data_IF_583224969440
#
_entry.id   IF_583224969440
#
_cell.length_a   1.000
_cell.length_b   1.000
_cell.length_c   1.000
_cell.angle_alpha   90.00
_cell.angle_beta   90.00
_cell.angle_gamma   90.00
#
_symmetry.space_group_name_H-M   'P 1'
#
loop_
_entity.id
_entity.type
_entity.pdbx_description
1 polymer ?
#
# COMPACT_ATOMS: atom_id res chain seq x y z
N UNK A 1 8.56 4.30 -6.12
CA UNK A 1 9.26 3.74 -7.51
C UNK A 1 10.55 2.68 -6.45
N UNK A 2 10.34 3.41 -5.30
CA UNK A 2 10.82 2.36 -4.38
C UNK A 2 10.63 0.94 -3.89
N UNK A 3 9.75 1.21 -3.48
CA UNK A 3 8.93 0.34 -2.67
C UNK A 3 9.06 -1.02 -3.67
N UNK A 4 9.10 -1.09 -5.13
CA UNK A 4 9.54 -2.12 -5.93
C UNK A 4 11.11 -2.79 -5.63
N UNK A 5 11.82 -1.30 -5.95
CA UNK A 5 13.25 -1.63 -5.75
C UNK A 5 14.16 -2.64 -4.99
N UNK A 6 13.18 -1.89 -3.83
CA UNK A 6 13.64 -2.85 -2.39
C UNK A 6 13.48 -4.00 -2.31
N UNK A 7 12.29 -4.24 -2.39
CA UNK A 7 11.51 -5.57 -2.62
C UNK A 7 12.59 -6.55 -3.34
N UNK A 8 12.82 -6.11 -4.79
CA UNK A 8 13.35 -6.72 -5.78
C UNK A 8 14.93 -7.04 -5.36
N UNK A 9 15.35 -5.87 -4.54
CA UNK A 9 17.02 -6.54 -4.15
C UNK A 9 17.21 -7.12 -3.27
N UNK A 10 15.95 -7.29 -2.37
CA UNK A 10 16.41 -8.00 -0.77
C UNK A 10 15.92 -9.84 -1.50
N UNK A 11 14.91 -9.96 -2.74
CA UNK A 11 14.48 -11.03 -3.12
C UNK A 11 15.79 -11.83 -3.87
N UNK A 12 16.20 -10.68 -4.96
CA UNK A 12 17.52 -10.91 -5.39
C UNK A 12 19.16 -11.44 -4.51
N UNK A 13 19.01 -10.43 -3.56
CA UNK A 13 19.97 -11.47 -2.32
C UNK A 13 19.46 -12.95 -1.95
N UNK A 14 18.48 -12.86 -1.45
CA UNK A 14 18.05 -14.27 -1.14
C UNK A 14 18.22 -15.18 -1.91
N UNK A 15 17.63 -14.92 -3.14
CA UNK A 15 18.06 -15.64 -4.28
C UNK A 15 19.81 -15.96 -4.27
N UNK A 16 20.55 -15.35 -4.43
CA UNK A 16 22.17 -15.73 -4.53
C UNK A 16 22.56 -16.24 -3.37
N UNK A 17 21.91 -15.88 -2.21
CA UNK A 17 22.38 -16.65 -1.22
C UNK A 17 22.34 -17.67 -0.67
N UNK A 18 21.24 -18.18 -1.28
CA UNK A 18 20.04 -19.45 -1.48
C UNK A 18 19.85 -19.72 0.27
N UNK A 19 18.89 -18.80 0.52
CA UNK A 19 18.55 -18.14 1.59
C UNK A 19 17.30 -18.04 1.81
N UNK A 20 16.35 -18.12 2.93
CA UNK A 20 14.89 -17.76 2.70
C UNK A 20 14.84 -16.75 3.62
N UNK A 21 13.20 -16.19 3.15
CA UNK A 21 12.87 -15.03 4.10
C UNK A 21 11.26 -14.59 4.04
N UNK A 22 11.08 -13.80 4.94
CA UNK A 22 9.52 -12.96 4.75
C UNK A 22 9.84 -11.82 4.73
N UNK A 23 9.31 -10.94 3.72
CA UNK A 23 8.59 -9.55 3.38
C UNK A 23 7.51 -8.97 3.95
N UNK A 24 6.80 -8.08 4.97
CA UNK A 24 5.96 -7.22 5.30
C UNK A 24 5.54 -5.76 4.99
N UNK A 25 4.93 -6.05 4.14
CA UNK A 25 4.44 -4.58 3.13
C UNK A 25 3.62 -3.80 4.45
N UNK A 26 3.41 -2.35 4.22
CA UNK A 26 2.55 -1.90 4.62
C UNK A 26 1.90 -0.83 3.89
N UNK A 27 0.40 -1.69 3.73
CA UNK A 27 -0.63 -1.37 2.85
C UNK A 27 -1.58 -0.76 3.50
N UNK A 28 -2.74 -0.37 3.26
CA UNK A 28 -3.98 0.53 3.74
C UNK A 28 -5.31 -0.62 3.29
N UNK A 29 -6.35 0.00 4.47
CA UNK A 29 -7.41 -0.16 3.99
C UNK A 29 -7.94 0.05 2.82
N UNK A 30 -7.32 1.00 2.40
CA UNK A 30 -7.53 1.71 1.17
C UNK A 30 -7.11 1.17 0.17
N UNK A 31 -6.40 -0.07 0.01
CA UNK A 31 -6.07 -1.07 -0.61
C UNK A 31 -7.49 -2.15 -1.43
N UNK A 32 -8.15 -1.96 -0.62
CA UNK A 32 -9.54 -3.45 -0.58
C UNK A 32 -10.62 -1.95 -1.33
N UNK A 33 -10.92 -1.42 -0.60
CA UNK A 33 -12.40 -0.14 -0.66
C UNK A 33 -10.99 1.23 -1.20
N UNK A 34 -11.90 1.64 -2.38
CA UNK A 34 -11.40 3.20 -2.66
C UNK A 34 -12.14 4.46 -1.51
N UNK A 35 -11.40 5.47 -1.22
CA UNK A 35 -12.08 6.43 -0.31
C UNK A 35 -12.20 7.80 -0.94
N UNK A 36 -13.41 8.67 -1.27
CA UNK A 36 -13.06 9.64 -1.55
C UNK A 36 -12.68 10.92 -1.02
N UNK A 37 -11.69 11.71 -2.18
CA UNK A 37 -10.56 12.33 -2.18
C UNK A 37 -9.29 12.30 -1.72
N UNK A 38 -8.91 10.61 -2.05
CA UNK A 38 -8.04 10.36 -1.64
C UNK A 38 -7.05 9.38 -3.06
N UNK A 39 -7.87 9.36 -4.30
CA UNK A 39 -7.12 8.63 -5.56
C UNK A 39 -5.82 8.14 -5.32
N UNK A 40 -4.43 9.27 -5.50
CA UNK A 40 -3.39 9.01 -4.97
C UNK A 40 -2.84 8.22 -4.33
N UNK A 41 -3.45 7.96 -2.83
CA UNK A 41 -3.16 7.27 -1.96
C UNK A 41 -3.95 5.81 -2.09
N UNK A 42 -4.85 5.77 -2.45
CA UNK A 42 -5.74 4.60 -2.77
C UNK A 42 -4.71 3.78 -4.04
N UNK A 43 -4.72 4.89 -4.97
CA UNK A 43 -3.83 3.91 -6.20
C UNK A 43 -2.77 3.43 -5.84
N UNK A 44 -1.75 3.86 -4.99
CA UNK A 44 -0.39 3.89 -4.33
C UNK A 44 -0.74 2.50 -3.42
N UNK A 45 -1.55 2.69 -2.45
CA UNK A 45 -2.11 1.37 -1.43
C UNK A 45 -2.53 0.23 -2.27
N UNK A 46 -2.94 0.29 -3.06
CA UNK A 46 -3.83 -0.72 -3.87
C UNK A 46 -2.48 -1.33 -4.67
N UNK A 47 -1.83 -0.53 -5.01
CA UNK A 47 -0.58 -0.89 -5.95
C UNK A 47 0.18 -2.03 -5.16
N UNK A 48 0.44 -1.91 -4.20
CA UNK A 48 1.16 -2.54 -2.76
C UNK A 48 0.82 -3.70 -2.72
N UNK A 49 -0.75 -3.55 -2.79
CA UNK A 49 -1.31 -5.28 -2.48
C UNK A 49 -1.15 -5.84 -3.59
N UNK A 50 -1.63 -5.60 -4.54
CA UNK A 50 -1.11 -5.98 -5.98
C UNK A 50 -0.25 -6.79 -5.93
N UNK A 51 1.12 -6.06 -5.47
CA UNK A 51 3.13 -6.29 -5.73
C UNK A 51 2.95 -7.18 -4.74
N UNK A 52 2.47 -7.13 -3.84
CA UNK A 52 2.68 -7.95 -2.62
C UNK A 52 1.74 -9.61 -2.83
N UNK A 53 0.79 -9.58 -3.41
CA UNK A 53 0.39 -11.07 -3.81
C UNK A 53 0.98 -11.63 -5.32
N UNK A 54 1.70 -10.74 -6.32
CA UNK A 54 2.66 -11.40 -7.41
C UNK A 54 3.97 -11.60 -6.73
N UNK A 55 4.39 -10.95 -5.60
CA UNK A 55 5.39 -11.51 -5.25
C UNK A 55 5.91 -12.96 -4.74
N UNK A 56 3.96 -12.94 -3.54
CA UNK A 56 4.20 -14.15 -2.77
C UNK A 56 3.88 -15.55 -3.76
N UNK A 57 3.47 -15.28 -4.83
CA UNK A 57 3.09 -16.52 -5.90
C UNK A 57 4.66 -16.57 -6.41
N UNK A 58 5.24 -15.94 -6.97
CA UNK A 58 6.73 -15.58 -7.81
C UNK A 58 7.17 -16.60 -7.48
N UNK A 59 7.77 -16.05 -5.93
CA UNK A 59 8.87 -16.97 -4.75
C UNK A 59 8.47 -17.60 -4.03
N UNK A 60 6.88 -18.18 -3.71
CA UNK A 60 6.44 -19.11 -2.97
C UNK A 60 7.43 -20.40 -2.67
N UNK A 61 7.74 -20.72 -4.14
CA UNK A 61 8.49 -22.17 -4.38
C UNK A 61 10.17 -22.17 -3.91
N UNK A 62 10.30 -21.04 -3.59
CA UNK A 62 12.01 -20.28 -3.01
C UNK A 62 11.87 -20.21 -1.50
N UNK A 63 10.85 -20.52 -1.00
CA UNK A 63 10.71 -20.33 0.66
C UNK A 63 10.36 -19.04 1.08
N UNK A 64 10.49 -18.17 0.52
CA UNK A 64 10.10 -16.41 0.24
C UNK A 64 8.56 -16.41 0.53
N UNK A 65 8.48 -15.83 1.41
CA UNK A 65 7.07 -14.89 1.90
C UNK A 65 6.92 -13.53 1.61
N UNK A 66 5.78 -13.15 1.13
CA UNK A 66 5.50 -11.39 1.17
C UNK A 66 4.05 -11.25 1.36
N UNK A 67 4.01 -10.56 2.30
CA UNK A 67 2.58 -10.24 3.24
C UNK A 67 2.24 -8.75 3.46
N UNK A 68 1.25 -7.98 3.16
CA UNK A 68 0.80 -6.68 3.91
C UNK A 68 0.06 -7.09 4.79
N UNK A 69 0.34 -5.75 5.52
CA UNK A 69 -0.16 -5.22 6.64
C UNK A 69 -0.97 -4.19 5.96
N UNK A 70 -2.34 -4.08 6.82
CA UNK A 70 -3.54 -3.16 5.32
C UNK A 70 -4.76 -2.44 6.63
N UNK A 71 -3.75 -1.53 7.90
CA UNK A 71 -4.55 -1.02 8.75
C UNK A 71 -5.52 -0.24 8.40
N UNK A 72 -6.94 -0.06 9.46
CA UNK A 72 -7.57 0.68 9.23
C UNK A 72 -7.30 2.23 9.93
N UNK A 73 -8.05 3.22 10.59
CA UNK A 73 -7.64 4.10 10.72
C UNK A 73 -6.94 3.95 12.27
N UNK A 74 -5.50 4.50 12.74
CA UNK A 74 -4.83 4.01 13.65
C UNK A 74 -4.98 5.50 14.22
N UNK A 75 -4.54 6.09 15.68
CA UNK A 75 -3.86 6.84 16.52
C UNK A 75 -2.25 7.08 16.39
N UNK A 76 -2.29 7.89 15.24
CA UNK A 76 -0.86 7.48 14.74
C UNK A 76 -0.53 9.78 14.08
N UNK A 77 0.52 10.49 14.19
CA UNK A 77 0.49 11.47 13.65
C UNK A 77 0.38 11.70 12.34
N UNK A 78 -0.06 10.75 11.50
CA UNK A 78 -0.87 10.58 10.06
C UNK A 78 -1.94 11.05 9.84
N UNK A 79 -2.53 11.11 11.04
CA UNK A 79 -4.31 11.66 11.17
C UNK A 79 -4.55 12.69 11.81
N UNK A 80 -3.59 13.40 12.71
CA UNK A 80 -3.11 14.71 13.07
C UNK A 80 -4.02 15.94 11.77
N UNK A 81 -4.54 16.53 12.66
CA UNK A 81 -5.46 17.56 12.03
C UNK A 81 -6.60 17.21 11.07
N UNK A 82 -6.43 15.83 10.89
CA UNK A 82 -8.06 15.56 9.83
C UNK A 82 -8.83 15.01 10.44
N UNK A 83 -10.08 15.65 10.53
CA UNK A 83 -11.16 15.75 11.56
C UNK A 83 -11.75 14.58 10.41
N UNK A 84 -12.00 13.24 11.32
CA UNK A 84 -12.35 12.38 10.71
C UNK A 84 -14.06 12.42 10.88
N UNK A 85 -14.67 13.30 9.93
CA UNK A 85 -16.22 13.47 10.25
C UNK A 85 -16.25 12.47 9.22
N UNK A 86 -17.00 11.11 9.58
CA UNK A 86 -17.49 10.56 8.34
C UNK A 86 -18.99 10.81 8.42
N UNK A 87 -19.36 12.25 8.49
CA UNK A 87 -20.60 12.87 8.37
C UNK A 87 -21.02 13.93 7.61
N UNK A 88 -21.23 13.73 5.95
CA UNK A 88 -21.80 15.37 5.42
C UNK A 88 -21.99 15.03 3.81
N UNK A 89 -23.02 14.35 3.49
CA UNK A 89 -22.79 14.49 1.75
C UNK A 89 -22.82 15.81 0.66
N UNK A 90 -20.95 15.84 1.10
CA UNK A 90 -20.13 17.01 0.77
C UNK A 90 -20.39 16.52 -1.13
N UNK A 91 -21.10 17.53 -2.32
CA UNK A 91 -21.27 17.07 -3.39
C UNK A 91 -20.21 17.18 -3.80
N UNK A 92 -20.42 16.03 -4.79
CA UNK A 92 -19.24 15.62 -5.90
C UNK A 92 -18.45 16.34 -6.13
N UNK A 93 -17.29 17.10 -5.81
CA UNK A 93 -16.13 17.70 -6.58
C UNK A 93 -15.55 16.89 -7.25
N UNK A 94 -15.27 17.07 -8.67
CA UNK A 94 -14.82 16.28 -8.98
C UNK A 94 -12.83 16.53 -9.34
N UNK A 95 -12.18 16.15 -9.26
CA UNK A 95 -10.67 15.50 -9.03
C UNK A 95 -10.01 16.43 -9.72
N UNK A 96 -10.73 16.85 -10.96
CA UNK A 96 -9.67 18.21 -11.99
C UNK A 96 -10.59 19.42 -11.78
N UNK A 97 -11.13 19.87 -10.35
CA UNK A 97 -11.54 21.07 -10.08
C UNK A 97 -10.71 21.69 -8.77
N UNK A 98 -9.72 20.76 -8.08
CA UNK A 98 -9.00 20.98 -7.70
C UNK A 98 -7.88 21.47 -8.07
N UNK A 99 -7.26 22.98 -7.97
CA UNK A 99 -6.47 23.31 -8.52
C UNK A 99 -4.94 23.48 -7.83
N UNK A 100 -4.29 22.20 -7.99
CA UNK A 100 -2.95 22.61 -7.56
C UNK A 100 -1.60 24.10 -7.96
N UNK A 101 -2.47 25.01 -6.89
CA UNK A 101 -1.85 26.11 -6.89
C UNK A 101 -0.35 26.21 -5.57
#
# INVERSE_FOLDING_TARGET
MDYFLLTAAVIQHWLETKTTGAIVNCSSICSFVGQHAFPAYCSSKGGIKLLTQTLALDYASQGIRVNAVCPGYIDTPLLEGRELEQTKTRRFTPYWSVRYT
#
